data_IF_089736440932
#
_entry.id   IF_089736440932
#
_cell.length_a   1.000
_cell.length_b   1.000
_cell.length_c   1.000
_cell.angle_alpha   90.00
_cell.angle_beta   90.00
_cell.angle_gamma   90.00
#
_symmetry.space_group_name_H-M   'P 1'
#
loop_
_entity.id
_entity.type
_entity.pdbx_description
1 polymer ?
#
# COMPACT_ATOMS: atom_id res chain seq x y z
N UNK A 1 32.27 16.94 -11.04
CA UNK A 1 31.56 17.21 -11.94
C UNK A 1 30.49 16.41 -11.72
N UNK A 2 29.19 17.23 -11.35
CA UNK A 2 27.69 16.56 -11.04
C UNK A 2 27.34 15.82 -12.54
N UNK A 3 26.88 14.42 -11.99
CA UNK A 3 26.66 13.60 -13.13
C UNK A 3 25.16 13.48 -13.07
N UNK A 4 24.34 14.33 -14.16
CA UNK A 4 23.16 14.42 -14.24
C UNK A 4 22.13 12.75 -14.79
N UNK A 5 21.19 12.29 -13.98
CA UNK A 5 20.55 11.29 -14.57
C UNK A 5 19.21 11.01 -14.89
N UNK A 6 18.78 11.22 -16.39
CA UNK A 6 17.31 10.96 -17.03
C UNK A 6 16.48 10.46 -15.54
N UNK A 7 15.07 10.37 -15.69
CA UNK A 7 14.58 9.54 -14.92
C UNK A 7 14.55 7.73 -14.86
N UNK A 8 14.96 7.90 -16.44
CA UNK A 8 14.78 6.02 -16.46
C UNK A 8 16.35 5.89 -15.51
N UNK A 9 17.86 6.49 -16.27
CA UNK A 9 19.08 6.44 -16.00
C UNK A 9 18.75 6.27 -14.32
N UNK A 10 18.26 6.91 -13.65
CA UNK A 10 17.97 7.25 -12.09
C UNK A 10 17.49 6.03 -11.29
N UNK A 11 16.43 5.93 -11.61
CA UNK A 11 15.83 3.92 -11.80
C UNK A 11 16.49 3.16 -11.26
N UNK A 12 17.21 3.02 -13.02
CA UNK A 12 18.11 2.22 -12.80
C UNK A 12 19.33 1.83 -11.88
N UNK A 13 19.98 3.17 -11.84
CA UNK A 13 21.06 3.35 -10.70
C UNK A 13 20.46 3.15 -9.54
N UNK A 14 19.58 3.48 -9.17
CA UNK A 14 18.52 3.64 -7.72
C UNK A 14 18.43 1.93 -7.71
N UNK A 15 18.21 1.36 -7.95
CA UNK A 15 17.49 -0.18 -8.24
C UNK A 15 18.69 -0.96 -7.99
N UNK A 16 19.76 -0.50 -9.02
CA UNK A 16 21.44 -1.01 -8.42
C UNK A 16 22.07 -1.12 -7.05
N UNK A 17 21.64 0.34 -6.77
CA UNK A 17 22.23 0.59 -5.47
C UNK A 17 21.55 0.30 -3.83
N UNK A 18 20.45 -0.23 -4.49
CA UNK A 18 19.57 -0.50 -3.22
C UNK A 18 19.66 -1.91 -3.15
N UNK A 19 19.37 -2.67 -4.37
CA UNK A 19 19.78 -4.55 -4.94
C UNK A 19 17.60 -4.15 -4.12
N UNK A 20 16.95 -3.03 -4.41
CA UNK A 20 15.39 -3.18 -4.66
C UNK A 20 14.96 -2.64 -6.05
N UNK A 21 13.47 -3.07 -6.16
CA UNK A 21 13.19 -2.50 -7.42
C UNK A 21 12.24 -0.82 -7.49
N UNK A 22 13.11 0.18 -8.13
CA UNK A 22 12.95 1.74 -7.84
C UNK A 22 12.46 1.87 -9.57
N UNK A 23 11.49 2.20 -9.09
CA UNK A 23 10.41 2.57 -10.67
C UNK A 23 10.47 4.18 -11.14
N UNK A 24 10.30 4.48 -12.22
CA UNK A 24 10.52 5.77 -12.94
C UNK A 24 9.26 6.40 -11.63
N UNK A 25 8.97 6.19 -11.72
CA UNK A 25 7.18 6.84 -11.12
C UNK A 25 7.76 7.49 -9.46
N UNK A 26 8.40 6.35 -8.95
CA UNK A 26 9.47 6.68 -7.42
C UNK A 26 9.97 7.62 -7.89
N UNK A 27 10.99 7.78 -8.58
CA UNK A 27 11.52 9.10 -9.01
C UNK A 27 10.90 10.29 -9.51
N UNK A 28 10.01 9.98 -10.32
CA UNK A 28 8.58 11.20 -10.05
C UNK A 28 8.08 11.75 -9.16
N UNK A 29 8.05 10.87 -8.09
CA UNK A 29 7.22 10.86 -6.76
C UNK A 29 8.41 12.27 -6.21
N UNK A 30 9.81 11.36 -5.94
CA UNK A 30 10.26 12.33 -5.46
C UNK A 30 10.53 13.42 -6.37
N UNK A 31 10.51 14.15 -7.42
CA UNK A 31 10.79 15.09 -7.93
C UNK A 31 9.61 15.71 -7.60
N UNK A 32 7.91 15.49 -7.30
CA UNK A 32 6.99 15.99 -7.51
C UNK A 32 6.68 16.55 -6.10
N UNK A 33 7.02 16.02 -4.72
CA UNK A 33 7.38 16.42 -3.84
C UNK A 33 8.94 17.37 -3.13
N UNK A 34 8.96 17.79 -4.05
CA UNK A 34 10.49 18.32 -3.90
C UNK A 34 11.82 17.39 -2.99
N UNK A 35 11.78 16.09 -3.11
CA UNK A 35 12.86 15.37 -2.55
C UNK A 35 14.10 15.88 -3.27
N UNK A 36 13.88 15.30 -3.88
CA UNK A 36 15.20 15.62 -5.31
C UNK A 36 14.40 16.60 -6.67
N UNK A 37 15.90 17.39 -7.07
CA UNK A 37 15.81 18.65 -7.47
C UNK A 37 15.23 18.04 -8.76
N UNK A 38 14.14 19.35 -9.31
CA UNK A 38 13.97 19.00 -11.15
C UNK A 38 14.87 19.60 -11.22
N UNK A 39 16.21 18.90 -12.69
CA UNK A 39 16.67 19.71 -13.71
C UNK A 39 15.95 19.33 -15.28
N UNK A 40 16.00 20.85 -15.70
CA UNK A 40 15.31 20.58 -17.19
C UNK A 40 13.96 20.92 -17.13
N UNK A 41 13.40 21.23 -18.45
CA UNK A 41 11.74 21.40 -19.22
C UNK A 41 11.64 20.54 -19.64
N UNK A 42 9.94 20.15 -19.82
CA UNK A 42 9.48 18.87 -20.47
C UNK A 42 9.86 18.30 -21.73
N UNK A 43 10.17 17.11 -21.22
CA UNK A 43 10.65 15.98 -22.22
C UNK A 43 12.83 16.02 -22.12
N UNK A 44 13.35 16.54 -21.21
CA UNK A 44 14.20 16.31 -21.04
C UNK A 44 14.82 16.29 -19.29
N UNK A 45 14.08 16.01 -18.24
CA UNK A 45 13.99 15.61 -16.99
C UNK A 45 14.97 15.12 -16.56
N UNK A 46 15.63 15.57 -15.96
CA UNK A 46 17.34 15.14 -15.55
C UNK A 46 17.09 15.65 -13.36
N UNK A 47 18.12 14.76 -12.93
CA UNK A 47 18.20 14.51 -11.93
C UNK A 47 19.52 14.74 -11.17
N UNK A 48 19.84 15.16 -9.95
CA UNK A 48 21.22 15.13 -9.79
C UNK A 48 21.47 13.82 -8.96
N UNK A 49 22.58 13.00 -9.24
CA UNK A 49 23.03 11.74 -8.71
C UNK A 49 23.20 12.02 -7.09
N UNK A 50 24.25 12.94 -7.06
CA UNK A 50 24.59 13.02 -5.32
C UNK A 50 23.47 13.10 -4.87
N UNK A 51 22.07 14.02 -5.28
CA UNK A 51 20.89 14.24 -4.38
C UNK A 51 19.72 13.15 -3.88
N UNK A 52 19.96 12.30 -5.18
CA UNK A 52 19.54 10.59 -4.97
C UNK A 52 20.44 9.96 -3.78
N UNK A 53 21.88 10.04 -4.09
CA UNK A 53 22.69 9.40 -2.90
C UNK A 53 22.33 9.53 -1.43
N UNK A 54 22.11 11.28 -1.40
CA UNK A 54 22.14 11.83 -0.21
C UNK A 54 20.37 11.63 0.67
N UNK A 55 19.62 11.26 -0.68
CA UNK A 55 18.01 10.97 0.09
C UNK A 55 18.15 9.27 0.01
N UNK A 56 18.77 8.80 -0.29
CA UNK A 56 18.81 6.99 -0.07
C UNK A 56 20.29 6.33 1.08
N UNK A 57 20.91 7.62 1.14
CA UNK A 57 21.99 7.62 2.36
C UNK A 57 21.46 6.73 3.44
N UNK A 58 19.87 7.21 3.90
CA UNK A 58 19.58 7.08 5.27
C UNK A 58 18.91 5.45 4.84
N UNK A 59 19.09 5.09 4.12
CA UNK A 59 18.62 3.92 3.41
C UNK A 59 19.77 2.84 3.65
N UNK A 60 20.79 3.32 2.97
CA UNK A 60 22.14 1.72 3.31
C UNK A 60 22.75 1.77 4.42
N UNK A 61 22.36 2.49 5.22
CA UNK A 61 22.51 1.99 6.92
C UNK A 61 21.61 1.00 7.18
N UNK A 62 21.89 0.06 7.32
CA UNK A 62 20.82 -1.27 7.20
C UNK A 62 19.99 -0.76 8.38
N UNK A 63 18.93 -0.83 8.12
CA UNK A 63 17.90 -0.02 9.51
C UNK A 63 17.47 -1.55 10.10
N UNK A 64 17.78 -2.67 9.19
CA UNK A 64 18.36 -4.11 10.22
C UNK A 64 19.49 -3.76 11.15
N UNK A 65 20.51 -3.71 11.11
CA UNK A 65 22.45 -3.42 11.77
C UNK A 65 21.81 -2.12 12.85
N UNK A 66 20.83 -1.34 12.29
CA UNK A 66 20.90 -0.36 13.51
C UNK A 66 19.59 -1.35 14.65
N UNK A 67 18.55 -1.34 14.02
CA UNK A 67 17.33 -2.24 14.93
C UNK A 67 18.12 -3.48 15.87
N UNK A 68 18.81 -4.69 15.10
CA UNK A 68 19.70 -5.33 15.32
C UNK A 68 20.96 -5.01 16.71
N UNK A 69 21.49 -4.00 16.50
CA UNK A 69 21.99 -3.13 17.55
C UNK A 69 21.67 -2.76 18.71
N UNK A 70 20.41 -2.36 18.36
CA UNK A 70 19.36 -1.95 19.80
C UNK A 70 18.65 -3.00 20.64
N UNK A 71 18.59 -4.00 19.60
CA UNK A 71 17.06 -4.97 20.40
C UNK A 71 17.90 -6.65 20.22
N UNK A 72 19.35 -6.50 19.41
CA UNK A 72 20.08 -8.10 19.42
C UNK A 72 19.09 -8.86 19.21
N UNK A 73 19.20 -9.97 20.05
CA UNK A 73 18.98 -11.35 19.46
C UNK A 73 17.01 -11.70 19.49
N UNK A 74 16.89 -10.59 20.60
CA UNK A 74 15.53 -10.95 20.68
C UNK A 74 14.58 -10.19 19.17
N UNK A 75 15.06 -9.32 17.71
CA UNK A 75 14.28 -8.60 17.25
C UNK A 75 14.78 -10.01 15.82
N UNK A 76 13.67 -10.88 15.59
CA UNK A 76 13.40 -11.83 14.28
C UNK A 76 13.49 -10.82 13.36
N UNK A 77 14.39 -10.32 12.59
CA UNK A 77 14.36 -9.61 11.04
C UNK A 77 13.72 -10.04 10.01
N UNK A 78 13.15 -11.40 10.01
CA UNK A 78 12.86 -11.94 9.25
C UNK A 78 11.15 -11.29 9.03
N UNK A 79 10.75 -11.32 10.27
CA UNK A 79 9.69 -11.04 10.33
C UNK A 79 9.56 -9.41 10.28
N UNK A 80 10.25 -9.04 9.82
CA UNK A 80 9.89 -6.92 9.45
C UNK A 80 8.78 -7.12 8.15
N UNK A 81 8.97 -8.05 7.79
CA UNK A 81 8.73 -7.56 5.86
C UNK A 81 8.77 -6.38 5.48
N UNK A 82 10.01 -5.89 5.25
CA UNK A 82 10.66 -4.76 4.52
C UNK A 82 10.65 -4.75 3.48
N UNK A 83 10.56 -5.94 2.65
CA UNK A 83 10.67 -5.80 1.54
C UNK A 83 9.39 -5.92 0.58
N UNK A 84 8.51 -5.94 1.18
CA UNK A 84 7.11 -5.90 0.52
C UNK A 84 6.62 -4.84 0.80
N UNK A 85 6.09 -4.31 -0.26
CA UNK A 85 5.23 -2.88 -1.11
C UNK A 85 3.97 -2.74 0.22
N UNK A 86 3.72 -1.52 -0.15
CA UNK A 86 2.04 -1.36 0.58
C UNK A 86 1.27 -2.10 -0.11
N UNK A 87 1.17 -2.33 -1.82
CA UNK A 87 0.82 -3.69 -2.15
C UNK A 87 0.25 -4.34 -2.44
N UNK A 88 1.38 -4.69 -1.79
CA UNK A 88 1.26 -6.21 -1.39
C UNK A 88 1.24 -6.74 -0.23
N UNK A 89 1.16 -5.64 0.72
CA UNK A 89 0.45 -5.31 1.90
C UNK A 89 -0.71 -5.25 2.22
N UNK A 90 -1.29 -5.25 0.96
CA UNK A 90 -2.70 -4.86 0.98
C UNK A 90 -3.10 -5.92 0.02
N UNK A 91 -2.86 -7.28 -0.55
CA UNK A 91 -2.95 -7.81 -2.16
C UNK A 91 -4.44 -8.57 -1.43
N UNK A 92 -5.05 -8.77 -2.81
CA UNK A 92 -6.66 -9.31 -3.04
C UNK A 92 -7.33 -8.25 -2.18
N UNK A 93 -8.57 -8.55 -1.41
CA UNK A 93 -9.94 -7.59 -0.49
C UNK A 93 -9.45 -6.98 0.60
N UNK A 94 -7.97 -7.01 0.87
CA UNK A 94 -7.48 -6.73 2.34
C UNK A 94 -7.35 -4.93 2.31
N UNK A 95 -7.91 -4.68 0.38
CA UNK A 95 -8.02 -3.16 0.81
C UNK A 95 -9.13 -2.82 1.21
N UNK A 96 -10.11 -3.31 0.96
CA UNK A 96 -11.76 -3.01 0.20
C UNK A 96 -12.49 -1.99 1.62
N UNK A 97 -11.44 -2.05 2.99
CA UNK A 97 -11.75 -1.24 4.03
C UNK A 97 -10.50 -0.82 4.40
N UNK A 98 -10.08 0.23 4.70
CA UNK A 98 -9.20 0.45 5.68
C UNK A 98 -9.71 0.50 7.08
N UNK A 99 -8.64 -0.36 8.07
CA UNK A 99 -8.62 -0.37 9.34
C UNK A 99 -8.15 -0.24 10.02
N UNK A 100 -8.07 0.17 11.62
CA UNK A 100 -6.65 1.17 12.05
C UNK A 100 -6.40 -0.54 13.23
N UNK A 101 -4.77 -0.83 13.18
CA UNK A 101 -4.16 -1.95 13.81
C UNK A 101 -3.99 -3.41 12.63
N UNK A 102 -4.70 -2.82 11.88
CA UNK A 102 -4.69 -4.53 10.78
C UNK A 102 -2.85 -4.36 10.64
N UNK A 103 -2.78 -6.01 10.99
CA UNK A 103 -1.98 -6.49 10.53
C UNK A 103 -1.79 -7.15 8.82
N UNK A 104 -0.46 -7.01 8.46
CA UNK A 104 -0.20 -7.48 7.04
C UNK A 104 -0.40 -8.76 6.91
N UNK A 105 -1.47 -8.83 5.86
CA UNK A 105 -1.36 -10.44 5.45
C UNK A 105 -0.06 -11.68 5.15
N UNK A 106 1.03 -11.04 4.88
CA UNK A 106 1.81 -12.13 5.30
C UNK A 106 2.39 -12.52 6.37
N UNK A 107 2.25 -11.55 7.26
CA UNK A 107 2.16 -11.93 9.07
C UNK A 107 1.36 -13.02 9.21
N UNK A 108 0.32 -12.81 8.79
CA UNK A 108 -0.49 -14.14 9.36
C UNK A 108 -0.66 -15.27 8.77
N UNK A 109 -0.09 -15.32 6.74
CA UNK A 109 0.31 -16.27 6.26
C UNK A 109 1.03 -17.13 6.63
N UNK A 110 2.05 -16.74 7.51
CA UNK A 110 3.63 -17.66 7.92
C UNK A 110 3.49 -18.09 9.26
N UNK A 111 2.21 -17.02 9.95
CA UNK A 111 1.98 -18.25 11.21
C UNK A 111 1.32 -19.51 10.97
N UNK A 112 -0.16 -19.76 9.51
CA UNK A 112 -0.97 -20.52 9.03
C UNK A 112 -0.49 -21.71 8.26
N UNK A 113 0.77 -20.98 7.29
CA UNK A 113 1.10 -21.79 6.48
C UNK A 113 1.80 -23.35 6.71
N UNK A 114 2.75 -24.17 6.05
CA UNK A 114 2.92 -25.03 6.45
C UNK A 114 4.69 -24.94 6.26
N UNK A 115 5.16 -23.84 6.45
CA UNK A 115 6.77 -23.32 6.16
C UNK A 115 6.94 -23.70 7.81
N UNK A 116 8.32 -24.34 7.85
CA UNK A 116 9.31 -24.01 9.31
C UNK A 116 10.40 -23.26 9.16
N UNK A 117 11.05 -22.38 9.94
CA UNK A 117 12.05 -21.97 10.18
C UNK A 117 12.76 -22.06 11.67
N UNK A 118 14.11 -20.97 12.25
CA UNK A 118 14.63 -21.12 12.89
C UNK A 118 13.58 -20.63 14.00
N UNK A 119 12.47 -20.41 13.49
CA UNK A 119 11.71 -19.36 14.58
C UNK A 119 9.85 -20.25 14.38
N UNK A 120 9.81 -20.74 13.00
CA UNK A 120 8.86 -21.20 13.64
C UNK A 120 8.78 -22.74 13.40
N UNK A 121 9.36 -23.63 14.68
CA UNK A 121 9.89 -24.66 14.41
C UNK A 121 8.82 -25.79 13.79
N UNK A 122 7.73 -25.56 14.73
CA UNK A 122 6.22 -26.35 13.96
C UNK A 122 5.13 -26.10 13.55
N UNK A 123 4.94 -26.76 12.39
CA UNK A 123 3.74 -26.43 11.88
C UNK A 123 2.22 -26.52 12.57
N UNK A 124 1.29 -25.50 12.67
CA UNK A 124 0.62 -25.46 13.44
C UNK A 124 -0.75 -25.77 13.04
N UNK A 125 -1.13 -25.59 11.46
CA UNK A 125 -1.66 -25.93 10.96
C UNK A 125 -2.10 -26.28 9.45
N UNK A 126 -2.87 -27.10 9.45
CA UNK A 126 -3.17 -27.62 7.89
C UNK A 126 -4.58 -27.47 6.97
N UNK A 127 -4.47 -27.70 5.93
CA UNK A 127 -6.01 -27.31 5.04
C UNK A 127 -6.84 -28.12 5.71
N UNK A 128 -8.11 -27.81 6.27
CA UNK A 128 -9.19 -28.35 6.76
C UNK A 128 -9.17 -28.30 8.28
N UNK A 129 -7.94 -27.76 8.57
CA UNK A 129 -8.03 -27.29 10.23
C UNK A 129 -8.90 -25.87 10.33
N UNK A 130 -9.34 -25.74 11.72
CA UNK A 130 -9.73 -24.66 12.20
C UNK A 130 -8.98 -23.46 12.88
N UNK A 131 -9.02 -22.18 12.40
CA UNK A 131 -9.12 -21.32 13.15
C UNK A 131 -9.61 -20.34 13.77
N UNK A 132 -9.39 -19.86 15.39
CA UNK A 132 -10.08 -18.89 15.91
C UNK A 132 -9.26 -17.54 15.96
N UNK A 133 -9.83 -16.88 15.57
CA UNK A 133 -9.64 -15.07 15.83
C UNK A 133 -10.67 -14.42 16.58
N UNK A 134 -9.74 -14.41 17.98
CA UNK A 134 -11.33 -13.89 19.25
C UNK A 134 -11.03 -12.18 19.04
N UNK A 135 -10.21 -11.40 17.85
CA UNK A 135 -10.47 -9.47 17.85
C UNK A 135 -10.01 -9.41 16.28
N UNK A 136 -11.04 -10.55 15.44
CA UNK A 136 -10.66 -10.31 13.76
C UNK A 136 -10.54 -9.23 13.31
N UNK A 137 -10.81 -8.06 13.84
CA UNK A 137 -11.16 -6.83 12.96
C UNK A 137 -12.05 -6.79 12.05
N UNK A 138 -11.40 -6.33 10.74
CA UNK A 138 -11.58 -6.08 9.03
C UNK A 138 -11.10 -7.60 8.64
N UNK A 139 -11.34 -8.89 9.91
CA UNK A 139 -10.84 -9.99 9.13
C UNK A 139 -9.77 -10.68 8.04
N UNK A 140 -8.82 -10.20 8.50
CA UNK A 140 -7.21 -10.74 7.59
C UNK A 140 -7.08 -12.07 8.28
N UNK A 141 -7.45 -12.33 9.37
CA UNK A 141 -6.98 -14.01 9.35
C UNK A 141 -7.64 -14.53 8.69
N UNK A 142 -9.28 -14.72 8.30
CA UNK A 142 -10.18 -15.27 8.22
C UNK A 142 -9.59 -15.27 6.54
N UNK A 143 -9.39 -14.54 5.71
CA UNK A 143 -8.95 -14.15 4.03
C UNK A 143 -7.98 -14.91 3.96
N UNK A 144 -6.37 -14.65 5.18
CA UNK A 144 -5.43 -15.56 4.76
C UNK A 144 -5.95 -17.08 5.25
N UNK A 145 -6.47 -17.45 6.27
CA UNK A 145 -6.50 -19.14 6.04
C UNK A 145 -7.68 -20.04 5.05
N UNK A 146 -8.50 -19.02 4.18
CA UNK A 146 -8.87 -19.15 3.50
C UNK A 146 -8.61 -19.69 2.08
N UNK A 147 -7.31 -18.77 1.76
CA UNK A 147 -5.97 -18.79 0.30
C UNK A 147 -5.67 -19.89 0.99
N UNK A 148 -5.36 -20.66 2.55
CA UNK A 148 -4.77 -21.86 2.68
C UNK A 148 -5.41 -22.83 2.55
N UNK A 149 -6.85 -23.07 2.44
CA UNK A 149 -7.80 -24.07 2.54
C UNK A 149 -8.11 -24.37 4.18
N UNK A 150 -7.82 -23.10 5.35
CA UNK A 150 -8.32 -23.61 6.15
C UNK A 150 -9.32 -22.81 6.96
N UNK A 151 -10.34 -23.58 7.65
CA UNK A 151 -11.29 -22.57 8.26
C UNK A 151 -11.15 -21.81 9.27
N UNK A 152 -12.02 -20.81 9.16
CA UNK A 152 -11.92 -20.00 10.20
C UNK A 152 -12.88 -19.20 10.67
N UNK A 153 -12.95 -18.66 12.26
CA UNK A 153 -14.02 -18.02 12.92
C UNK A 153 -13.46 -17.06 13.53
N UNK A 154 -14.11 -16.35 12.73
CA UNK A 154 -13.45 -14.59 13.52
C UNK A 154 -14.54 -14.08 14.56
N UNK A 155 -14.04 -12.91 15.55
CA UNK A 155 -15.29 -12.61 16.33
C UNK A 155 -14.55 -11.07 16.41
N UNK A 156 -15.83 -9.99 16.54
CA UNK A 156 -15.42 -8.94 16.79
C UNK A 156 -16.66 -8.36 17.34
N UNK A 157 -16.19 -7.15 18.38
CA UNK A 157 -17.78 -6.47 18.74
C UNK A 157 -18.44 -5.93 18.00
N UNK A 158 -17.56 -5.32 16.77
CA UNK A 158 -18.38 -3.89 16.22
C UNK A 158 -19.09 -5.14 15.16
N UNK A 159 -20.49 -4.73 14.74
CA UNK A 159 -21.40 -5.63 13.89
C UNK A 159 -20.78 -5.31 12.46
N UNK A 160 -20.06 -3.93 12.28
CA UNK A 160 -19.41 -3.37 10.90
C UNK A 160 -18.36 -4.79 10.15
N UNK A 161 -17.40 -4.35 11.88
CA UNK A 161 -16.34 -5.02 11.22
C UNK A 161 -16.63 -6.52 10.91
N UNK A 162 -17.46 -7.62 11.51
CA UNK A 162 -17.95 -8.45 11.30
C UNK A 162 -18.33 -8.43 9.87
N UNK A 163 -19.34 -7.70 9.61
CA UNK A 163 -19.80 -7.51 8.13
C UNK A 163 -19.00 -7.41 7.41
N UNK A 164 -17.53 -6.75 7.38
CA UNK A 164 -16.40 -6.47 6.37
C UNK A 164 -15.72 -8.04 6.40
N UNK A 165 -15.57 -8.65 7.37
CA UNK A 165 -15.06 -9.62 7.20
C UNK A 165 -15.64 -10.94 6.77
N UNK A 166 -16.79 -10.96 7.27
CA UNK A 166 -17.58 -11.79 6.00
C UNK A 166 -17.52 -11.80 4.89
N UNK A 167 -17.84 -10.54 4.58
CA UNK A 167 -17.79 -10.17 3.14
C UNK A 167 -16.75 -10.11 2.39
N UNK A 168 -15.65 -10.79 2.62
CA UNK A 168 -13.98 -10.67 2.08
C UNK A 168 -14.07 -11.91 2.13
N UNK A 169 -14.98 -12.88 2.53
CA UNK A 169 -14.25 -14.37 2.22
C UNK A 169 -15.93 -15.51 1.77
N UNK A 170 -17.02 -14.31 1.81
CA UNK A 170 -18.18 -14.94 1.29
C UNK A 170 -17.98 -15.06 -0.30
N UNK A 171 -19.06 -16.22 -0.62
CA UNK A 171 -19.19 -17.01 -2.11
C UNK A 171 -20.32 -16.19 -2.63
N UNK A 172 -19.74 -15.29 -3.54
CA UNK A 172 -20.58 -14.67 -4.46
C UNK A 172 -21.19 -15.10 -6.02
N UNK A 173 -22.09 -15.29 -6.45
CA UNK A 173 -22.57 -15.11 -7.63
C UNK A 173 -22.23 -13.97 -8.44
N UNK A 174 -21.16 -14.26 -9.80
CA UNK A 174 -20.60 -13.14 -10.03
C UNK A 174 -21.49 -12.50 -11.00
N UNK A 175 -22.19 -12.72 -11.28
CA UNK A 175 -23.64 -12.30 -12.18
C UNK A 175 -24.22 -12.01 -11.79
N UNK A 176 -24.99 -12.17 -10.72
CA UNK A 176 -25.48 -11.42 -9.26
C UNK A 176 -24.76 -9.87 -9.32
N UNK A 177 -23.47 -9.87 -8.88
CA UNK A 177 -22.43 -8.94 -8.54
C UNK A 177 -22.82 -7.96 -10.16
N UNK A 178 -22.22 -8.43 -10.89
CA UNK A 178 -22.03 -7.56 -11.97
C UNK A 178 -23.54 -7.11 -11.92
N UNK A 179 -24.74 -7.78 -12.53
CA UNK A 179 -26.07 -7.19 -11.96
C UNK A 179 -26.46 -5.75 -11.13
N UNK A 180 -26.05 -6.35 -9.86
CA UNK A 180 -26.20 -4.99 -8.71
C UNK A 180 -25.14 -4.00 -9.24
N UNK A 181 -23.58 -4.45 -9.41
CA UNK A 181 -22.89 -3.11 -9.95
C UNK A 181 -23.61 -2.31 -11.09
N UNK A 182 -24.16 -2.80 -12.31
CA UNK A 182 -24.89 -2.18 -13.15
C UNK A 182 -26.36 -1.23 -12.63
N UNK A 183 -27.02 -1.53 -12.06
CA UNK A 183 -28.05 -1.16 -11.42
C UNK A 183 -27.47 -0.12 -10.65
N UNK A 184 -26.56 -0.20 -9.55
CA UNK A 184 -26.05 1.03 -8.64
C UNK A 184 -25.61 2.10 -9.48
N UNK A 185 -24.94 1.49 -10.27
CA UNK A 185 -23.91 2.82 -11.66
C UNK A 185 -25.40 3.34 -12.09
N UNK A 186 -26.35 2.91 -12.48
CA UNK A 186 -27.16 3.62 -13.54
C UNK A 186 -27.95 4.15 -11.93
N UNK A 187 -28.23 4.30 -10.89
CA UNK A 187 -29.27 4.70 -10.27
C UNK A 187 -27.81 6.25 -9.58
N UNK A 188 -26.80 5.97 -9.69
CA UNK A 188 -25.86 6.77 -9.18
C UNK A 188 -25.81 7.68 -10.34
N UNK A 189 -26.02 7.45 -11.40
CA UNK A 189 -25.48 8.50 -12.73
C UNK A 189 -27.25 9.25 -12.63
N UNK A 190 -28.18 8.50 -12.53
CA UNK A 190 -29.59 9.26 -12.91
C UNK A 190 -29.49 10.37 -11.50
N UNK A 191 -28.72 9.90 -10.16
CA UNK A 191 -28.96 10.85 -8.72
C UNK A 191 -28.14 11.73 -9.47
N UNK A 192 -27.07 11.90 -9.83
CA UNK A 192 -26.08 12.69 -10.07
C UNK A 192 -26.39 13.82 -11.46
N UNK A 193 -27.25 13.46 -12.68
CA UNK A 193 -27.85 13.75 -13.51
C UNK A 193 -29.09 15.32 -12.69
N UNK A 194 -29.64 14.40 -11.83
CA UNK A 194 -31.43 14.89 -10.91
C UNK A 194 -30.41 16.64 -9.98
N UNK A 195 -29.56 15.78 -10.13
CA UNK A 195 -28.64 17.11 -8.67
C UNK A 195 -27.44 17.89 -8.97
N UNK A 196 -28.17 19.30 -9.39
CA UNK A 196 -26.88 20.08 -10.20
C UNK A 196 -25.26 19.70 -9.29
N UNK A 197 -24.87 18.91 -9.42
CA UNK A 197 -23.77 18.18 -8.47
C UNK A 197 -22.46 18.77 -9.37
N UNK A 198 -22.24 18.21 -10.64
CA UNK A 198 -21.55 18.74 -11.76
C UNK A 198 -21.29 20.63 -12.13
N UNK A 199 -22.49 21.16 -11.93
CA UNK A 199 -22.55 22.38 -11.78
C UNK A 199 -21.80 23.20 -10.99
N UNK A 200 -21.73 22.33 -9.69
CA UNK A 200 -21.60 22.71 -8.41
C UNK A 200 -20.13 22.00 -8.15
N UNK A 201 -19.45 21.21 -8.49
CA UNK A 201 -18.35 20.66 -8.68
C UNK A 201 -17.10 21.62 -9.70
N UNK A 202 -17.92 21.86 -10.73
CA UNK A 202 -17.16 22.80 -11.62
C UNK A 202 -16.49 23.79 -11.25
N UNK A 203 -17.75 24.76 -10.70
CA UNK A 203 -17.52 25.95 -9.66
C UNK A 203 -16.94 25.62 -8.71
N UNK A 204 -16.85 24.74 -7.97
CA UNK A 204 -16.14 24.62 -6.73
C UNK A 204 -14.56 24.19 -7.23
N UNK A 205 -14.28 23.62 -8.47
CA UNK A 205 -12.68 23.77 -8.55
C UNK A 205 -12.16 24.89 -9.69
N UNK A 206 -13.29 25.39 -9.96
CA UNK A 206 -12.60 27.46 -10.43
C UNK A 206 -12.43 27.70 -9.17
N UNK A 207 -13.09 27.97 -8.28
CA UNK A 207 -12.76 28.58 -6.96
C UNK A 207 -11.55 28.24 -5.82
N UNK A 208 -11.11 26.73 -6.11
CA UNK A 208 -10.04 26.36 -5.75
C UNK A 208 -8.66 26.62 -6.66
N UNK A 209 -9.02 26.54 -8.27
CA UNK A 209 -8.31 26.68 -9.02
C UNK A 209 -7.75 28.22 -8.70
N UNK A 210 -8.38 29.34 -8.52
CA UNK A 210 -8.24 30.86 -8.13
C UNK A 210 -7.48 30.79 -6.75
N UNK A 211 -8.52 30.13 -5.91
CA UNK A 211 -7.64 30.00 -4.60
C UNK A 211 -6.10 30.13 -4.65
N UNK A 212 -5.98 28.03 -5.06
CA UNK A 212 -4.45 27.61 -5.02
C UNK A 212 -3.34 28.74 -5.96
N UNK A 213 -4.24 29.04 -7.23
CA UNK A 213 -2.92 30.08 -7.83
C UNK A 213 -2.89 31.72 -7.34
N UNK A 214 -3.65 32.12 -6.06
CA UNK A 214 -3.85 33.08 -5.20
C UNK A 214 -2.49 33.10 -4.08
N UNK A 215 -2.79 31.87 -3.69
CA UNK A 215 -2.19 31.53 -2.10
C UNK A 215 -1.12 30.45 -1.94
N UNK A 216 -1.17 29.33 -3.16
CA UNK A 216 -0.15 28.43 -3.48
C UNK A 216 0.44 28.77 -4.92
N UNK A 217 0.71 29.55 -5.27
CA UNK A 217 1.61 29.77 -6.59
C UNK A 217 2.77 28.73 -6.53
N UNK A 218 3.37 27.86 -7.55
CA UNK A 218 4.10 27.07 -7.15
C UNK A 218 4.56 27.06 -8.41
N UNK A 219 6.41 27.39 -8.75
CA UNK A 219 7.29 26.19 -8.29
C UNK A 219 8.70 26.84 -6.74
N UNK A 220 8.29 27.66 -6.64
CA UNK A 220 9.80 27.85 -5.22
C UNK A 220 9.36 27.57 -4.50
N UNK A 221 8.44 26.49 -4.06
CA UNK A 221 8.24 25.83 -2.75
C UNK A 221 8.86 24.40 -3.16
N UNK A 222 9.85 24.11 -3.85
CA UNK A 222 9.98 22.80 -4.03
C UNK A 222 11.56 22.84 -3.64
N UNK A 223 12.68 23.86 -3.54
CA UNK A 223 14.01 23.91 -3.25
C UNK A 223 13.45 24.78 -2.65
#
# INVERSE_FOLDING_TARGET
>A
MEELLTIKEASEWASKHLDKNVTTSNISYLIQYGRIKKIGDNGSTQVLKNELLEYYKDQTSSRKESWKGQLGKDLNWALSFDQYKEAETTKHVHRLHPYKGKFIPQLVEYFLDNHSDDFKQDVYFKPGDIVLDPFSGSGTTMVQASELGIHSVGIDVSAFNALIGNSKVDKYDLVDVQNEINRITKELRLFVENHRVLEFEEKLLQELYVYNNKYFPVPDYKY
#
